data_IF_986716466340
#
_entry.id   IF_986716466340
#
_cell.length_a   1.000
_cell.length_b   1.000
_cell.length_c   1.000
_cell.angle_alpha   90.00
_cell.angle_beta   90.00
_cell.angle_gamma   90.00
#
_symmetry.space_group_name_H-M   'P 1'
#
loop_
_entity.id
_entity.type
_entity.pdbx_description
1 polymer ?
#
# COMPACT_ATOMS: atom_id res chain seq x y z
N UNK A 1 -22.18 7.76 14.38
CA UNK A 1 -21.78 8.21 13.23
C UNK A 1 -20.58 8.89 13.07
N UNK A 2 -19.37 8.15 13.17
CA UNK A 2 -17.89 9.05 13.15
C UNK A 2 -17.94 9.44 11.58
N UNK A 3 -18.39 10.73 11.51
CA UNK A 3 -17.43 11.43 10.19
C UNK A 3 -16.26 11.58 10.22
N UNK A 4 -15.22 10.90 9.26
CA UNK A 4 -13.61 11.23 9.42
C UNK A 4 -13.92 13.07 8.75
N UNK A 5 -13.16 13.45 10.34
CA UNK A 5 -12.41 14.60 10.25
C UNK A 5 -11.75 14.38 8.83
N UNK A 6 -11.63 15.37 7.88
CA UNK A 6 -10.40 15.80 6.91
C UNK A 6 -10.23 16.89 7.35
N UNK A 7 -9.15 17.39 8.19
CA UNK A 7 -8.65 18.47 8.49
C UNK A 7 -8.41 19.40 6.97
N UNK A 8 -9.10 20.33 6.95
CA UNK A 8 -9.26 21.32 6.02
C UNK A 8 -7.81 22.10 6.05
N UNK A 9 -7.29 21.47 6.65
CA UNK A 9 -5.83 22.86 6.44
C UNK A 9 -5.27 23.95 5.21
N UNK A 10 -6.14 24.81 5.23
CA UNK A 10 -5.81 25.82 4.30
C UNK A 10 -6.66 26.24 3.67
N UNK A 11 -7.84 25.73 3.90
CA UNK A 11 -9.16 26.58 2.42
C UNK A 11 -9.46 27.93 3.93
N UNK A 12 -8.85 28.93 3.09
CA UNK A 12 -9.25 30.39 3.80
C UNK A 12 -10.70 30.82 3.78
N UNK A 13 -11.70 31.96 4.07
CA UNK A 13 -12.89 32.15 4.14
C UNK A 13 -13.09 32.89 2.87
N UNK A 14 -12.68 32.28 1.55
CA UNK A 14 -12.68 32.83 0.16
C UNK A 14 -13.36 32.04 -0.16
N UNK A 15 -14.94 32.93 -0.65
CA UNK A 15 -15.97 32.93 -1.31
C UNK A 15 -16.09 31.69 -2.18
N UNK A 16 -16.20 30.31 -1.88
CA UNK A 16 -15.67 29.23 -3.21
C UNK A 16 -16.98 28.84 -4.07
N UNK A 17 -16.93 29.62 -4.47
CA UNK A 17 -18.25 30.13 -5.72
C UNK A 17 -17.86 28.58 -6.85
N UNK A 18 -18.32 27.60 -7.09
CA UNK A 18 -17.86 26.64 -8.03
C UNK A 18 -17.59 27.24 -9.38
N UNK A 19 -16.49 26.79 -9.90
CA UNK A 19 -16.31 26.84 -11.39
C UNK A 19 -17.25 26.68 -12.66
N UNK A 20 -18.59 25.84 -12.38
CA UNK A 20 -19.87 26.09 -12.69
C UNK A 20 -20.78 27.44 -12.50
N UNK A 21 -20.87 27.85 -11.05
CA UNK A 21 -21.74 29.02 -10.76
C UNK A 21 -21.25 29.83 -11.88
N UNK A 22 -19.71 29.90 -11.72
CA UNK A 22 -19.05 31.26 -12.55
C UNK A 22 -19.05 30.87 -13.96
N UNK A 23 -19.77 30.01 -14.76
CA UNK A 23 -19.83 29.33 -15.63
C UNK A 23 -18.52 29.59 -16.38
N UNK A 24 -17.22 28.94 -15.57
CA UNK A 24 -16.14 28.65 -16.12
C UNK A 24 -15.93 27.23 -16.78
N UNK A 25 -15.38 27.30 -17.67
CA UNK A 25 -14.74 26.40 -18.47
C UNK A 25 -14.89 25.18 -17.66
N UNK A 26 -14.69 23.19 -17.65
CA UNK A 26 -13.89 22.53 -16.97
C UNK A 26 -12.67 22.42 -16.98
N UNK A 27 -12.34 21.62 -15.11
CA UNK A 27 -10.59 21.87 -15.18
C UNK A 27 -10.28 20.66 -16.34
N UNK A 28 -9.11 21.34 -17.24
CA UNK A 28 -7.85 20.71 -18.00
C UNK A 28 -7.64 19.31 -17.42
N UNK A 29 -8.03 17.74 -17.91
CA UNK A 29 -7.29 16.76 -16.98
C UNK A 29 -7.01 15.68 -18.14
N UNK A 30 -6.04 15.28 -17.33
CA UNK A 30 -5.30 14.07 -18.41
C UNK A 30 -6.20 13.23 -19.02
N UNK A 31 -6.32 12.68 -20.04
CA UNK A 31 -7.29 11.55 -20.45
C UNK A 31 -7.42 10.83 -19.44
N UNK A 32 -8.67 10.15 -19.43
CA UNK A 32 -8.77 8.56 -18.64
C UNK A 32 -7.76 7.84 -18.97
N UNK A 33 -7.28 7.43 -20.30
CA UNK A 33 -6.58 6.42 -20.74
C UNK A 33 -5.48 6.66 -19.86
N UNK A 34 -4.82 8.03 -19.92
CA UNK A 34 -3.42 7.79 -19.78
C UNK A 34 -3.74 7.64 -17.91
N UNK A 35 -4.42 8.34 -17.27
CA UNK A 35 -4.22 8.32 -15.75
C UNK A 35 -4.18 6.83 -15.94
N UNK A 36 -5.36 5.64 -16.02
CA UNK A 36 -5.32 4.44 -16.08
C UNK A 36 -3.98 3.83 -16.36
N UNK A 37 -3.24 4.13 -17.72
CA UNK A 37 -1.69 3.72 -18.13
C UNK A 37 -0.69 4.31 -16.40
N UNK A 38 -1.01 5.31 -16.25
CA UNK A 38 0.21 5.87 -15.08
C UNK A 38 -0.28 5.01 -13.95
N UNK A 39 -1.39 5.03 -13.12
CA UNK A 39 -1.74 3.85 -12.09
C UNK A 39 -1.12 2.74 -12.64
N UNK A 40 -1.33 2.41 -13.30
CA UNK A 40 -0.86 0.59 -13.54
C UNK A 40 1.28 0.86 -13.66
N UNK A 41 1.53 1.94 -14.46
CA UNK A 41 3.13 1.90 -13.70
C UNK A 41 3.24 2.19 -12.25
N UNK A 42 2.75 2.91 -12.18
CA UNK A 42 3.00 3.01 -10.48
C UNK A 42 2.68 1.98 -9.40
N UNK A 43 1.88 1.01 -9.77
CA UNK A 43 1.24 -0.19 -9.17
C UNK A 43 2.25 -1.53 -9.77
N UNK A 44 2.72 -1.44 -10.47
CA UNK A 44 3.78 -2.41 -11.36
C UNK A 44 4.69 -1.67 -10.17
N UNK A 45 5.72 -0.71 -9.98
CA UNK A 45 6.70 -0.32 -9.72
C UNK A 45 6.39 -0.60 -8.47
N UNK A 46 5.64 -0.63 -7.17
CA UNK A 46 5.32 -0.60 -5.84
C UNK A 46 5.33 -2.09 -5.82
N UNK A 47 4.80 -2.96 -6.66
CA UNK A 47 5.16 -4.71 -6.68
C UNK A 47 6.35 -5.08 -6.55
N UNK A 48 7.10 -4.70 -7.79
CA UNK A 48 8.51 -4.63 -8.29
C UNK A 48 9.25 -4.24 -6.56
N UNK A 49 9.47 -2.99 -5.99
CA UNK A 49 9.69 -2.75 -4.71
C UNK A 49 9.72 -3.54 -3.65
N UNK A 50 8.06 -3.70 -3.52
CA UNK A 50 7.94 -5.30 -2.63
C UNK A 50 8.30 -6.28 -2.70
N UNK A 51 8.82 -6.95 -3.99
CA UNK A 51 9.08 -8.52 -4.58
C UNK A 51 10.50 -7.89 -3.74
N UNK A 52 11.33 -6.99 -4.18
CA UNK A 52 12.84 -6.65 -3.52
C UNK A 52 12.93 -6.72 -2.15
N UNK A 53 12.14 -6.32 -1.10
CA UNK A 53 11.99 -6.38 0.03
C UNK A 53 11.99 -7.41 0.55
N UNK A 54 10.98 -8.54 0.14
CA UNK A 54 10.54 -9.58 0.57
C UNK A 54 11.70 -10.62 0.16
N UNK A 55 12.91 -10.40 -1.12
CA UNK A 55 13.87 -11.02 -1.12
C UNK A 55 14.92 -10.77 0.00
N UNK A 56 15.21 -9.14 -0.29
CA UNK A 56 15.93 -8.76 1.32
C UNK A 56 15.75 -9.54 2.82
N UNK A 57 14.10 -9.44 3.04
CA UNK A 57 14.03 -10.43 4.09
C UNK A 57 13.60 -11.73 4.42
N UNK A 58 14.01 -11.99 2.87
CA UNK A 58 14.03 -13.80 3.08
C UNK A 58 15.82 -14.37 3.06
N UNK A 59 16.72 -13.16 2.61
CA UNK A 59 18.13 -13.22 2.30
C UNK A 59 18.73 -13.26 4.27
N UNK A 60 18.37 -12.56 5.12
CA UNK A 60 18.08 -12.27 6.34
C UNK A 60 17.86 -13.31 7.49
N UNK A 61 16.39 -13.79 6.98
CA UNK A 61 15.98 -15.17 7.42
C UNK A 61 16.76 -16.28 7.22
N UNK A 62 17.40 -16.33 6.15
CA UNK A 62 17.87 -17.41 5.56
C UNK A 62 19.44 -17.37 6.67
N UNK A 63 20.34 -16.34 6.49
CA UNK A 63 21.56 -15.74 7.41
C UNK A 63 21.11 -16.10 9.12
N UNK A 64 20.01 -15.79 9.17
CA UNK A 64 19.72 -16.44 10.91
C UNK A 64 19.81 -17.35 11.36
N UNK A 65 20.66 -18.16 12.21
CA UNK A 65 20.55 -19.52 12.42
C UNK A 65 19.18 -19.59 13.63
N UNK A 66 18.15 -19.95 12.54
CA UNK A 66 17.03 -20.65 13.08
C UNK A 66 16.53 -20.93 14.44
N UNK A 67 16.14 -21.00 15.53
CA UNK A 67 16.31 -22.32 16.53
C UNK A 67 16.19 -23.57 16.12
N UNK A 68 17.35 -24.35 16.65
CA UNK A 68 17.03 -25.83 16.40
C UNK A 68 15.83 -25.99 17.27
N UNK A 69 15.13 -26.80 15.75
CA UNK A 69 13.22 -27.02 15.94
C UNK A 69 13.42 -28.86 16.43
N UNK A 70 14.11 -28.70 17.63
CA UNK A 70 14.41 -30.35 17.95
C UNK A 70 12.77 -30.68 17.86
N UNK A 71 12.69 -31.55 17.08
CA UNK A 71 11.22 -32.43 16.44
C UNK A 71 10.72 -33.33 17.95
N UNK A 72 9.44 -32.57 18.75
CA UNK A 72 9.59 -33.16 19.72
C UNK A 72 8.48 -34.64 20.24
N UNK A 73 8.58 -34.87 18.92
CA UNK A 73 8.12 -36.06 18.44
C UNK A 73 8.63 -37.41 19.09
N UNK A 74 9.49 -37.38 19.97
CA UNK A 74 10.16 -38.81 20.43
C UNK A 74 8.57 -39.56 21.21
N UNK A 75 8.11 -40.26 20.23
CA UNK A 75 7.69 -41.30 21.15
C UNK A 75 8.65 -42.82 21.47
N UNK A 76 8.96 -42.42 22.24
CA UNK A 76 9.18 -43.80 23.48
C UNK A 76 7.88 -44.24 23.14
N UNK A 77 8.08 -45.53 22.66
CA UNK A 77 7.25 -47.13 22.45
C UNK A 77 8.02 -47.57 23.98
N UNK A 78 6.14 -48.03 25.28
CA UNK A 78 6.59 -48.82 25.93
C UNK A 78 6.44 -49.86 25.67
N UNK A 79 7.20 -50.66 25.92
CA UNK A 79 6.86 -52.54 25.73
C UNK A 79 6.87 -53.05 26.64
N UNK A 80 5.35 -53.47 27.00
CA UNK A 80 5.06 -54.55 27.93
C UNK A 80 4.94 -54.23 29.04
#
# INVERSE_FOLDING_TARGET
MQEGEREEAGRGSASRTSRRVQGLPPEETKSLREAKREARKANAAKRKAAEEKKKLAAAEEQTSPGPDVQDAHQVLLDDG
#
